data_IF_631215415274
#
_entry.id   IF_631215415274
#
_cell.length_a   1.000
_cell.length_b   1.000
_cell.length_c   1.000
_cell.angle_alpha   90.00
_cell.angle_beta   90.00
_cell.angle_gamma   90.00
#
_symmetry.space_group_name_H-M   'P 1'
#
loop_
_entity.id
_entity.type
_entity.pdbx_description
1 polymer ?
#
# COMPACT_ATOMS: atom_id res chain seq x y z
N UNK A 1 -25.88 -2.17 4.14
CA UNK A 1 -24.44 -2.44 3.63
C UNK A 1 -23.82 -3.98 3.82
N UNK A 2 -23.88 -4.24 2.76
CA UNK A 2 -23.23 -6.11 2.63
C UNK A 2 -22.56 -6.52 3.61
N UNK A 3 -21.80 -6.03 4.24
CA UNK A 3 -20.20 -6.43 5.13
C UNK A 3 -21.16 -6.64 6.18
N UNK A 4 -22.33 -5.88 6.60
CA UNK A 4 -22.66 -6.01 8.05
C UNK A 4 -23.84 -7.27 7.99
N UNK A 5 -24.94 -7.33 6.45
CA UNK A 5 -25.09 -8.84 6.54
C UNK A 5 -24.27 -10.22 6.90
N UNK A 6 -23.25 -9.84 6.20
CA UNK A 6 -22.13 -11.45 6.07
C UNK A 6 -21.59 -11.15 7.75
N UNK A 7 -21.69 -10.26 8.70
CA UNK A 7 -21.52 -10.64 9.61
C UNK A 7 -22.53 -11.20 10.87
N UNK A 8 -23.95 -10.75 10.60
CA UNK A 8 -24.96 -11.30 11.13
C UNK A 8 -25.70 -12.82 10.94
N UNK A 9 -25.13 -13.56 9.70
CA UNK A 9 -25.44 -14.26 9.29
C UNK A 9 -25.01 -16.20 9.78
N UNK A 10 -25.67 -16.93 9.14
CA UNK A 10 -27.15 -17.14 9.31
C UNK A 10 -27.90 -16.23 10.81
N UNK A 11 -27.35 -16.54 11.58
CA UNK A 11 -27.94 -15.96 12.92
C UNK A 11 -26.97 -14.93 13.79
N UNK A 12 -27.62 -14.27 14.46
CA UNK A 12 -27.10 -13.56 16.02
C UNK A 12 -27.49 -13.44 16.96
N UNK A 13 -26.95 -14.47 17.97
CA UNK A 13 -26.88 -14.41 19.17
C UNK A 13 -26.69 -13.22 20.26
N UNK A 14 -27.63 -13.19 20.82
CA UNK A 14 -27.31 -11.64 22.06
C UNK A 14 -27.52 -11.70 23.29
N UNK A 15 -26.98 -11.37 24.39
CA UNK A 15 -27.44 -11.48 25.54
C UNK A 15 -26.95 -10.20 25.76
N UNK A 16 -27.89 -9.07 26.60
CA UNK A 16 -28.01 -8.11 27.04
C UNK A 16 -28.28 -7.96 28.16
N UNK A 17 -27.53 -7.32 29.10
CA UNK A 17 -28.24 -7.25 30.70
C UNK A 17 -27.44 -5.88 31.15
N UNK A 18 -28.72 -5.43 31.70
CA UNK A 18 -29.03 -3.58 32.40
C UNK A 18 -29.28 -3.96 33.71
N UNK A 19 -28.76 -3.17 34.46
CA UNK A 19 -28.86 -2.48 36.11
C UNK A 19 -28.66 -1.02 36.12
N UNK A 20 -30.44 -0.76 36.03
CA UNK A 20 -30.77 0.71 36.12
C UNK A 20 -30.99 1.05 37.54
N UNK A 21 -30.26 2.22 38.01
CA UNK A 21 -30.28 2.84 39.10
C UNK A 21 -29.66 4.05 39.19
N UNK A 22 -30.33 5.34 39.87
CA UNK A 22 -29.68 6.68 40.00
C UNK A 22 -29.62 7.37 38.31
N UNK A 23 -30.62 6.59 37.39
CA UNK A 23 -30.38 7.43 35.99
C UNK A 23 -28.76 6.50 35.37
N UNK A 24 -27.70 5.33 35.96
CA UNK A 24 -26.91 4.83 35.68
C UNK A 24 -27.26 3.58 35.23
N UNK A 25 -26.68 3.16 33.95
CA UNK A 25 -27.19 1.63 34.11
C UNK A 25 -25.41 1.23 33.36
N UNK A 26 -25.02 -0.03 34.44
CA UNK A 26 -24.22 -0.91 34.33
C UNK A 26 -24.60 -1.85 32.90
N UNK A 27 -24.06 -2.01 32.08
CA UNK A 27 -25.37 -2.55 30.50
C UNK A 27 -23.75 -3.71 30.47
N UNK A 28 -24.02 -4.94 30.34
CA UNK A 28 -23.21 -5.91 29.58
C UNK A 28 -24.04 -6.49 28.32
N UNK A 29 -22.72 -6.65 26.91
CA UNK A 29 -23.45 -7.26 25.82
C UNK A 29 -22.75 -8.28 25.60
N UNK A 30 -22.97 -9.46 24.83
CA UNK A 30 -22.19 -10.27 24.43
C UNK A 30 -23.19 -10.58 22.71
N UNK A 31 -22.39 -10.47 21.96
CA UNK A 31 -23.06 -10.91 20.73
C UNK A 31 -22.25 -12.04 19.97
N UNK A 32 -22.81 -12.97 19.65
CA UNK A 32 -21.97 -13.92 18.57
C UNK A 32 -22.67 -14.34 17.80
N UNK A 33 -22.11 -14.48 16.23
CA UNK A 33 -22.56 -15.36 14.78
C UNK A 33 -21.23 -16.10 14.73
N UNK A 34 -21.52 -17.03 13.54
CA UNK A 34 -20.74 -17.50 12.99
C UNK A 34 -19.29 -17.12 12.32
N UNK A 35 -19.23 -15.47 12.26
CA UNK A 35 -18.38 -14.80 11.36
C UNK A 35 -17.87 -14.07 12.33
N UNK A 36 -18.50 -13.80 13.53
CA UNK A 36 -17.99 -12.36 14.63
C UNK A 36 -18.44 -12.99 16.03
N UNK A 37 -17.16 -12.77 17.31
CA UNK A 37 -17.93 -12.60 18.45
C UNK A 37 -17.39 -11.10 19.33
N UNK A 38 -18.36 -10.89 19.69
CA UNK A 38 -18.28 -9.33 20.43
C UNK A 38 -19.01 -9.11 22.40
N UNK A 39 -18.00 -8.77 22.87
CA UNK A 39 -18.27 -8.20 24.17
C UNK A 39 -18.05 -6.97 24.15
N UNK A 40 -19.08 -6.36 25.41
CA UNK A 40 -18.92 -5.19 25.70
C UNK A 40 -19.68 -5.05 27.44
N UNK A 41 -19.19 -4.14 28.02
CA UNK A 41 -19.08 -4.16 29.10
C UNK A 41 -19.26 -2.30 29.69
N UNK A 42 -19.74 -1.61 30.45
CA UNK A 42 -19.81 -0.77 30.75
C UNK A 42 -20.54 0.33 31.70
N UNK A 43 -20.28 1.32 32.32
CA UNK A 43 -21.39 2.24 32.65
C UNK A 43 -21.91 3.34 32.05
N UNK A 44 -23.05 3.79 31.92
CA UNK A 44 -23.76 4.58 31.23
C UNK A 44 -24.26 5.63 31.82
N UNK A 45 -23.96 7.32 32.11
CA UNK A 45 -24.57 7.91 33.18
C UNK A 45 -25.33 9.23 32.22
N UNK A 46 -26.77 8.12 32.33
CA UNK A 46 -27.74 9.04 31.91
C UNK A 46 -28.00 10.59 32.22
N UNK A 47 -27.83 10.86 33.46
CA UNK A 47 -28.04 12.05 33.87
C UNK A 47 -27.03 13.13 33.15
N UNK A 48 -25.57 12.81 33.08
CA UNK A 48 -24.72 13.81 32.48
C UNK A 48 -24.27 12.81 31.32
N UNK A 49 -24.93 12.30 30.35
CA UNK A 49 -24.75 11.93 29.13
C UNK A 49 -23.62 11.67 28.53
N UNK A 50 -23.42 10.87 29.17
CA UNK A 50 -21.78 10.20 29.34
C UNK A 50 -21.51 8.48 29.43
N UNK A 51 -20.17 7.80 28.69
CA UNK A 51 -20.01 6.76 29.49
C UNK A 51 -18.91 6.39 29.90
N UNK A 52 -18.78 6.22 30.87
CA UNK A 52 -17.55 5.74 31.99
C UNK A 52 -16.89 4.21 31.62
N UNK A 53 -15.80 4.76 31.23
CA UNK A 53 -14.47 3.36 30.72
C UNK A 53 -15.42 2.35 30.82
N UNK A 54 -16.50 2.66 29.28
CA UNK A 54 -16.79 1.12 28.65
C UNK A 54 -15.77 0.34 27.96
N UNK A 55 -15.52 -1.16 27.89
CA UNK A 55 -14.14 -1.82 27.48
C UNK A 55 -15.43 -2.81 26.46
N UNK A 56 -14.61 -2.95 25.27
CA UNK A 56 -15.40 -3.71 23.48
C UNK A 56 -14.26 -4.81 23.78
N UNK A 57 -14.64 -6.10 22.95
CA UNK A 57 -13.63 -6.40 22.40
C UNK A 57 -14.47 -7.56 21.41
N UNK A 58 -14.20 -7.66 20.35
CA UNK A 58 -14.53 -8.24 19.36
C UNK A 58 -13.20 -9.33 18.43
N UNK A 59 -14.05 -10.16 18.32
CA UNK A 59 -12.91 -11.43 17.48
C UNK A 59 -13.78 -11.88 16.34
N UNK A 60 -12.77 -11.40 15.16
CA UNK A 60 -13.65 -11.83 13.65
C UNK A 60 -13.27 -12.88 13.86
N UNK A 61 -13.86 -14.32 13.29
CA UNK A 61 -13.94 -15.58 13.18
C UNK A 61 -14.09 -15.78 11.84
N UNK A 62 -14.40 -14.77 10.82
CA UNK A 62 -14.57 -15.79 9.21
C UNK A 62 -14.40 -14.07 8.80
N UNK A 63 -13.13 -13.61 8.49
CA UNK A 63 -12.89 -12.23 8.03
C UNK A 63 -13.54 -12.12 5.90
N UNK A 64 -13.56 -12.85 5.56
CA UNK A 64 -14.44 -13.12 4.22
C UNK A 64 -16.24 -12.84 4.52
N UNK A 65 -16.53 -12.94 5.58
CA UNK A 65 -17.76 -12.17 5.99
C UNK A 65 -18.02 -10.44 6.11
N UNK A 66 -16.48 -10.15 5.67
CA UNK A 66 -16.50 -8.73 5.85
C UNK A 66 -16.29 -8.40 4.77
N UNK A 67 -15.62 -8.89 3.68
CA UNK A 67 -15.18 -8.75 2.78
C UNK A 67 -14.85 -9.95 1.74
N UNK A 68 -15.69 -10.17 0.05
CA UNK A 68 -15.57 -12.04 0.02
C UNK A 68 -13.44 -11.74 -0.03
N UNK A 69 -12.77 -11.01 -0.83
CA UNK A 69 -12.00 -11.27 -0.87
C UNK A 69 -10.52 -11.12 0.46
N UNK A 70 -11.12 -11.30 1.74
CA UNK A 70 -10.59 -11.08 2.75
C UNK A 70 -10.34 -12.07 3.53
N UNK A 71 -9.09 -12.57 3.81
CA UNK A 71 -8.56 -13.69 4.51
C UNK A 71 -7.94 -13.32 5.58
N UNK A 72 -7.69 -14.38 6.87
CA UNK A 72 -7.17 -13.92 7.92
C UNK A 72 -7.26 -14.66 9.23
N UNK A 73 -6.53 -14.27 9.82
CA UNK A 73 -6.53 -15.65 11.18
C UNK A 73 -5.98 -14.60 12.45
N UNK A 74 -6.49 -14.93 13.49
CA UNK A 74 -6.47 -14.09 15.13
C UNK A 74 -6.58 -12.65 15.07
N UNK A 75 -7.83 -12.79 14.34
CA UNK A 75 -8.06 -10.74 14.21
C UNK A 75 -9.08 -10.44 15.34
N UNK A 76 -8.29 -9.66 15.98
CA UNK A 76 -8.57 -9.35 17.36
C UNK A 76 -9.02 -8.23 17.52
N UNK A 77 -9.99 -6.95 17.38
CA UNK A 77 -10.19 -5.46 18.08
C UNK A 77 -10.42 -5.38 19.84
N UNK A 78 -9.40 -4.57 20.42
CA UNK A 78 -10.03 -4.15 21.78
C UNK A 78 -10.43 -2.88 21.52
N UNK A 79 -11.51 -2.05 22.36
CA UNK A 79 -11.12 -0.85 22.68
C UNK A 79 -11.80 -0.40 24.14
N UNK A 80 -11.33 0.66 24.29
CA UNK A 80 -11.77 1.52 25.36
C UNK A 80 -12.88 2.83 25.21
N UNK A 81 -13.74 2.96 25.62
CA UNK A 81 -15.36 4.05 25.27
C UNK A 81 -15.21 4.82 26.69
N UNK A 82 -14.85 6.49 26.35
CA UNK A 82 -14.89 7.17 27.69
C UNK A 82 -15.60 8.27 26.82
N UNK A 83 -16.42 9.18 27.88
CA UNK A 83 -16.39 10.04 27.65
C UNK A 83 -18.41 10.71 27.23
N UNK A 84 -18.67 12.07 26.88
CA UNK A 84 -19.98 12.19 26.62
C UNK A 84 -20.46 11.36 25.39
N UNK A 85 -21.61 11.73 25.19
CA UNK A 85 -22.61 10.69 24.12
C UNK A 85 -21.99 10.74 22.91
N UNK A 86 -21.88 12.46 22.41
CA UNK A 86 -22.01 13.08 21.61
C UNK A 86 -20.59 13.35 20.64
N UNK A 87 -19.14 12.75 21.35
CA UNK A 87 -18.00 12.74 21.39
C UNK A 87 -17.53 12.03 22.25
N UNK A 88 -17.54 10.95 22.14
CA UNK A 88 -16.88 9.71 22.87
C UNK A 88 -15.51 9.79 22.35
N UNK A 89 -14.00 9.30 23.15
CA UNK A 89 -13.16 9.25 22.79
C UNK A 89 -13.17 7.37 23.09
N UNK A 90 -12.42 7.03 21.85
CA UNK A 90 -12.16 5.29 21.25
C UNK A 90 -10.85 5.15 21.87
N UNK A 91 -10.27 4.59 22.55
CA UNK A 91 -8.52 4.26 22.62
C UNK A 91 -8.68 2.52 22.24
N UNK A 92 -8.36 2.34 21.24
CA UNK A 92 -8.26 1.10 20.25
C UNK A 92 -6.81 0.31 19.88
N UNK A 93 -7.03 -1.51 20.07
CA UNK A 93 -6.01 -2.07 19.86
C UNK A 93 -6.60 -2.79 18.49
N UNK A 94 -5.90 -3.56 17.37
CA UNK A 94 -6.54 -4.40 16.20
C UNK A 94 -4.87 -4.66 16.32
N UNK A 95 -5.49 -6.45 17.11
CA UNK A 95 -3.88 -7.18 16.39
C UNK A 95 -4.67 -8.30 15.63
N UNK A 96 -3.68 -8.95 14.21
CA UNK A 96 -3.88 -9.99 13.56
C UNK A 96 -2.69 -10.59 13.19
N UNK A 97 -2.79 -12.24 13.60
CA UNK A 97 -1.47 -12.77 13.12
C UNK A 97 -1.33 -13.06 11.66
N UNK A 98 -2.64 -13.06 10.60
CA UNK A 98 -2.29 -13.08 9.29
C UNK A 98 -3.88 -12.16 9.12
N UNK A 99 -3.81 -11.05 8.18
CA UNK A 99 -4.44 -10.54 7.46
C UNK A 99 -4.32 -10.58 5.80
N UNK A 100 -5.38 -10.85 4.91
CA UNK A 100 -4.74 -11.23 3.70
C UNK A 100 -6.00 -10.13 2.45
N UNK A 101 -5.74 -9.52 1.48
CA UNK A 101 -6.59 -8.65 0.64
C UNK A 101 -6.56 -9.35 -0.71
N UNK A 102 -7.22 -10.03 -1.33
CA UNK A 102 -6.55 -10.31 -2.64
C UNK A 102 -5.20 -11.16 -2.94
N UNK A 103 -4.57 -10.76 -4.02
CA UNK A 103 -2.98 -11.18 -3.42
C UNK A 103 -2.00 -10.58 -2.65
N UNK A 104 -2.39 -9.99 -1.83
CA UNK A 104 -1.29 -9.51 -0.90
C UNK A 104 -1.76 -10.05 0.53
N UNK A 105 -0.23 -10.00 1.58
CA UNK A 105 -0.77 -10.76 2.78
C UNK A 105 0.09 -9.63 3.71
N UNK A 106 -0.53 -9.59 5.12
CA UNK A 106 0.06 -8.94 5.99
C UNK A 106 0.36 -9.80 7.65
N UNK A 107 1.42 -9.82 8.02
CA UNK A 107 1.78 -11.03 8.74
C UNK A 107 2.43 -10.05 9.85
N UNK A 108 1.54 -10.54 11.26
CA UNK A 108 1.69 -9.71 12.31
C UNK A 108 1.37 -9.14 12.76
N UNK A 109 -0.32 -8.41 12.36
CA UNK A 109 -0.29 -6.92 12.37
C UNK A 109 -0.62 -6.92 13.80
N UNK A 110 0.45 -5.16 14.31
CA UNK A 110 -1.16 -4.51 15.38
C UNK A 110 -0.73 -3.01 14.73
N UNK A 111 -1.72 -2.35 15.47
CA UNK A 111 -2.43 -1.64 14.84
C UNK A 111 -2.91 -0.78 16.26
N UNK A 112 -3.26 0.73 16.46
CA UNK A 112 -3.71 1.02 17.57
C UNK A 112 -3.57 2.60 17.54
N UNK A 113 -4.96 3.08 18.09
CA UNK A 113 -5.03 4.73 18.08
C UNK A 113 -6.08 4.99 19.60
N UNK A 114 -6.31 6.33 19.03
CA UNK A 114 -7.31 7.08 20.30
C UNK A 114 -8.08 7.76 19.22
N UNK A 115 -9.32 7.21 18.97
CA UNK A 115 -10.34 7.59 17.86
C UNK A 115 -11.05 8.85 18.75
N UNK A 116 -11.22 9.74 17.93
CA UNK A 116 -11.99 10.93 18.54
C UNK A 116 -13.44 11.32 17.63
N UNK A 117 -14.58 10.99 18.04
CA UNK A 117 -15.95 11.08 17.45
C UNK A 117 -16.46 12.84 18.16
N UNK A 118 -16.34 13.15 16.68
CA UNK A 118 -16.77 14.75 16.52
C UNK A 118 -18.09 15.10 15.68
N UNK A 119 -18.91 16.01 15.53
CA UNK A 119 -20.70 15.96 15.01
C UNK A 119 -19.60 16.10 12.97
N UNK A 120 -20.31 15.00 12.91
CA UNK A 120 -20.44 15.45 11.50
C UNK A 120 -18.71 14.89 11.24
N UNK A 121 -17.49 14.22 11.89
CA UNK A 121 -16.30 14.13 11.80
C UNK A 121 -15.73 12.91 12.28
N UNK A 122 -14.90 12.26 12.12
CA UNK A 122 -14.75 10.93 13.39
C UNK A 122 -12.70 11.02 12.59
N UNK A 123 -12.24 11.36 13.62
CA UNK A 123 -10.91 11.07 13.85
C UNK A 123 -10.17 9.92 14.34
N UNK A 124 -9.26 9.62 13.29
CA UNK A 124 -9.03 8.24 13.60
C UNK A 124 -7.28 7.78 13.75
N UNK A 125 -6.45 9.12 14.62
CA UNK A 125 -4.69 8.15 14.51
C UNK A 125 -4.87 6.80 14.53
N UNK A 126 -3.72 6.56 13.91
CA UNK A 126 -3.34 5.62 13.38
C UNK A 126 -1.38 4.99 13.21
N UNK A 127 -1.30 4.22 14.21
CA UNK A 127 -0.06 3.54 14.85
C UNK A 127 -0.37 1.74 14.48
N UNK A 128 0.94 1.26 13.26
CA UNK A 128 0.89 0.35 13.21
C UNK A 128 2.05 -0.20 12.62
N UNK A 129 1.74 -1.27 12.78
CA UNK A 129 3.45 -2.17 12.75
C UNK A 129 2.59 -3.87 12.53
N UNK A 130 3.65 -4.38 11.24
CA UNK A 130 3.49 -5.36 10.81
C UNK A 130 5.06 -6.41 10.51
N UNK A 131 5.00 -7.53 11.18
CA UNK A 131 6.02 -8.03 11.04
C UNK A 131 6.43 -8.47 9.51
N UNK A 132 5.71 -8.70 8.42
CA UNK A 132 5.85 -9.02 6.68
C UNK A 132 4.73 -8.25 6.05
N UNK A 133 5.09 -7.89 4.88
CA UNK A 133 4.03 -8.01 3.85
C UNK A 133 4.31 -8.73 2.98
N UNK A 134 3.47 -9.21 2.32
CA UNK A 134 3.78 -10.51 1.02
C UNK A 134 2.74 -10.23 -0.18
N UNK A 135 3.05 -10.73 -1.15
CA UNK A 135 2.01 -10.51 -2.35
C UNK A 135 2.24 -9.49 -3.09
N UNK A 136 3.24 -8.42 -2.83
CA UNK A 136 3.26 -7.23 -3.96
C UNK A 136 4.50 -7.49 -5.01
N UNK A 137 4.75 -8.99 -5.50
CA UNK A 137 5.54 -9.08 -6.10
C UNK A 137 6.56 -9.84 -6.19
N UNK A 138 7.54 -10.62 -6.66
CA UNK A 138 8.63 -11.74 -5.49
C UNK A 138 9.93 -10.50 -5.33
N UNK A 139 10.07 -9.31 -5.95
CA UNK A 139 11.37 -8.52 -5.21
C UNK A 139 10.63 -7.75 -4.27
N UNK A 140 9.36 -7.31 -3.97
CA UNK A 140 9.35 -6.78 -2.89
C UNK A 140 8.68 -6.94 -1.39
N UNK A 141 8.69 -8.53 -1.35
CA UNK A 141 8.50 -9.45 -0.36
C UNK A 141 9.35 -9.00 0.77
N UNK A 142 10.64 -9.06 0.58
CA UNK A 142 11.74 -9.32 1.28
C UNK A 142 12.30 -7.87 2.05
N UNK A 143 11.91 -6.76 0.70
CA UNK A 143 11.98 -4.88 1.46
C UNK A 143 11.05 -5.34 2.91
N UNK A 144 9.55 -5.65 2.40
CA UNK A 144 8.62 -5.03 3.61
C UNK A 144 8.70 -6.34 4.87
N UNK A 145 9.99 -6.66 5.48
CA UNK A 145 10.22 -7.07 6.72
C UNK A 145 10.12 -5.73 7.89
N UNK A 146 9.15 -5.86 9.03
CA UNK A 146 9.43 -5.57 10.17
C UNK A 146 9.02 -3.69 9.45
N UNK A 147 7.55 -3.84 9.01
CA UNK A 147 7.02 -2.63 8.70
C UNK A 147 5.98 -1.28 9.64
N UNK A 148 6.10 -0.11 9.81
CA UNK A 148 5.51 0.70 10.33
C UNK A 148 4.99 1.81 9.49
N UNK A 149 3.66 1.72 10.17
CA UNK A 149 2.77 2.76 9.67
C UNK A 149 2.14 3.68 10.36
N UNK A 150 2.42 5.14 10.87
CA UNK A 150 1.66 6.09 11.50
C UNK A 150 1.23 7.02 10.10
N UNK A 151 0.07 7.17 10.86
CA UNK A 151 -0.97 8.79 10.11
C UNK A 151 -2.47 8.88 10.75
N UNK A 152 -2.94 9.66 9.87
CA UNK A 152 -4.49 9.49 10.55
C UNK A 152 -5.48 9.56 9.47
N UNK A 153 -6.84 9.32 9.54
CA UNK A 153 -7.70 8.95 9.12
C UNK A 153 -9.15 9.93 9.42
N UNK A 154 -9.45 10.45 8.38
CA UNK A 154 -10.57 11.50 9.16
C UNK A 154 -12.14 11.05 8.00
N UNK A 155 -12.76 10.69 8.51
CA UNK A 155 -13.97 10.25 7.81
C UNK A 155 -15.18 11.44 8.31
N UNK A 156 -15.87 11.58 7.32
CA UNK A 156 -16.57 12.78 7.62
C UNK A 156 -17.98 12.13 6.19
N UNK A 157 -18.92 11.83 6.39
CA UNK A 157 -19.93 11.33 5.86
C UNK A 157 -19.86 9.75 4.93
N UNK A 158 -19.71 10.12 3.85
CA UNK A 158 -18.91 8.91 2.79
C UNK A 158 -17.97 9.02 2.50
N UNK A 159 -17.54 10.53 3.11
CA UNK A 159 -15.51 10.65 2.72
C UNK A 159 -14.61 10.24 3.54
N UNK A 160 -13.60 9.97 3.42
CA UNK A 160 -12.40 9.37 3.81
C UNK A 160 -11.12 10.25 2.97
N UNK A 161 -10.57 10.54 4.25
CA UNK A 161 -9.30 11.31 3.84
C UNK A 161 -8.16 10.28 5.04
N UNK A 162 -7.11 10.12 4.36
CA UNK A 162 -5.92 9.48 5.24
C UNK A 162 -5.21 10.22 4.99
N UNK A 163 -4.35 11.44 5.54
CA UNK A 163 -3.06 12.21 5.68
C UNK A 163 -1.96 11.49 6.44
N UNK A 164 -0.98 12.13 6.10
CA UNK A 164 0.38 12.21 6.69
C UNK A 164 0.49 10.41 6.98
N UNK A 165 0.06 9.29 5.84
CA UNK A 165 0.40 8.56 5.95
C UNK A 165 2.16 7.97 5.83
N UNK A 166 2.80 7.72 7.06
CA UNK A 166 4.06 7.21 6.99
C UNK A 166 4.58 5.99 7.09
N UNK A 167 5.40 5.42 6.17
CA UNK A 167 5.33 3.63 5.98
C UNK A 167 6.88 3.73 6.04
N UNK A 168 7.49 2.94 7.16
CA UNK A 168 8.78 2.88 6.89
C UNK A 168 8.99 1.10 7.04
N UNK A 169 10.19 1.05 6.47
CA UNK A 169 10.56 -0.53 7.03
C UNK A 169 12.29 -0.12 6.49
N UNK A 170 13.04 -1.34 6.99
CA UNK A 170 14.32 -0.94 7.01
C UNK A 170 15.23 -0.62 6.05
N UNK A 171 14.91 -0.89 4.74
CA UNK A 171 15.25 -0.20 3.33
C UNK A 171 13.80 0.56 3.24
N UNK A 172 12.99 1.05 3.44
CA UNK A 172 11.90 1.41 2.53
C UNK A 172 11.55 3.07 3.60
N UNK A 173 11.10 4.49 2.88
CA UNK A 173 10.97 5.28 3.78
C UNK A 173 10.05 5.88 2.68
N UNK A 174 8.48 5.94 2.79
CA UNK A 174 7.37 6.31 1.88
C UNK A 174 6.33 7.41 2.63
N UNK A 175 5.52 8.34 2.05
CA UNK A 175 4.57 9.06 2.48
C UNK A 175 3.44 8.96 1.50
N UNK A 176 2.34 8.78 1.95
CA UNK A 176 0.89 8.61 1.34
C UNK A 176 -0.07 9.46 1.79
N UNK A 177 -1.02 9.67 1.29
CA UNK A 177 -2.15 10.32 1.08
C UNK A 177 -3.13 10.04 0.39
N UNK A 178 -4.31 9.57 0.92
CA UNK A 178 -5.53 8.68 0.21
C UNK A 178 -6.50 9.78 0.42
N UNK A 179 -7.65 10.18 -0.38
CA UNK A 179 -8.71 10.79 -0.18
C UNK A 179 -9.95 9.97 -1.15
N UNK A 180 -10.84 9.61 -0.79
CA UNK A 180 -11.79 8.85 -1.14
C UNK A 180 -13.48 9.51 -0.85
N UNK A 181 -14.29 9.51 -2.49
CA UNK A 181 -16.08 9.65 -1.64
C UNK A 181 -16.08 8.56 -2.33
N UNK A 182 -17.04 7.63 -1.18
CA UNK A 182 -17.21 6.15 -1.49
C UNK A 182 -18.67 6.01 -2.24
N UNK A 183 -20.00 7.71 -1.94
CA UNK A 183 -20.79 7.74 -2.52
C UNK A 183 -20.69 8.22 -4.01
N UNK A 184 -19.50 8.76 -4.50
CA UNK A 184 -19.12 8.80 -5.58
C UNK A 184 -18.37 8.29 -6.56
N UNK A 185 -18.00 7.56 -5.63
CA UNK A 185 -17.25 6.44 -5.96
C UNK A 185 -15.87 6.44 -5.94
N UNK A 186 -15.33 7.65 -6.42
CA UNK A 186 -14.17 8.71 -6.65
C UNK A 186 -12.57 8.30 -5.70
N UNK A 187 -11.83 8.05 -6.58
CA UNK A 187 -10.42 7.72 -5.35
C UNK A 187 -9.48 8.41 -5.90
N UNK A 188 -8.47 9.22 -5.08
CA UNK A 188 -7.36 9.96 -5.27
C UNK A 188 -6.60 9.13 -3.92
N UNK A 189 -5.06 9.70 -4.29
CA UNK A 189 -4.10 9.33 -4.04
C UNK A 189 -2.62 9.58 -4.27
N UNK A 190 -1.91 9.89 -3.39
CA UNK A 190 -0.38 10.02 -3.98
C UNK A 190 0.59 9.51 -2.75
N UNK A 191 1.74 8.82 -3.34
CA UNK A 191 2.46 7.81 -2.75
C UNK A 191 3.79 8.56 -3.35
N UNK A 192 4.65 9.12 -2.04
CA UNK A 192 6.44 9.25 -2.26
C UNK A 192 7.28 8.63 -1.49
N UNK A 193 8.35 7.97 -2.44
CA UNK A 193 8.87 6.85 -1.42
C UNK A 193 10.44 6.70 -2.12
N UNK A 194 11.11 6.30 -0.84
CA UNK A 194 12.43 5.66 -1.34
C UNK A 194 12.78 3.93 -1.43
N UNK A 195 13.47 3.60 -1.62
CA UNK A 195 14.16 2.32 -2.12
C UNK A 195 15.13 2.58 -1.76
N UNK A 196 16.49 1.73 -0.29
CA UNK A 196 17.96 1.89 -0.48
C UNK A 196 18.21 0.28 -0.76
N UNK A 197 19.56 0.81 -2.16
CA UNK A 197 20.18 -0.56 -1.86
C UNK A 197 19.39 -1.73 -2.78
N UNK A 198 17.87 -1.56 -3.36
CA UNK A 198 17.23 -2.38 -4.25
C UNK A 198 18.00 -3.59 -5.45
N UNK A 199 17.76 -4.70 -5.35
CA UNK A 199 18.42 -5.28 -5.82
C UNK A 199 17.72 -5.57 -7.50
N UNK A 200 18.40 -4.99 -8.21
CA UNK A 200 17.98 -5.32 -9.54
C UNK A 200 18.34 -6.47 -10.45
N UNK A 201 17.91 -7.93 -10.51
CA UNK A 201 18.01 -9.20 -11.06
C UNK A 201 19.38 -8.94 -12.36
N UNK A 202 20.22 -9.59 -12.19
CA UNK A 202 20.84 -8.87 -13.62
C UNK A 202 21.91 -7.96 -13.47
N UNK A 203 21.46 -6.51 -13.06
CA UNK A 203 22.10 -5.80 -13.09
C UNK A 203 23.03 -5.30 -11.89
N UNK A 204 22.35 -4.90 -10.43
CA UNK A 204 23.28 -4.89 -9.27
C UNK A 204 21.89 -3.79 -8.18
N UNK A 205 22.86 -3.21 -7.12
CA UNK A 205 22.43 -2.22 -6.28
C UNK A 205 22.29 -1.05 -6.73
N UNK A 206 20.72 -0.57 -6.29
CA UNK A 206 20.36 0.51 -6.63
C UNK A 206 19.51 1.49 -6.08
N UNK A 207 20.07 2.58 -5.36
CA UNK A 207 18.84 3.51 -4.37
C UNK A 207 17.78 4.27 -5.41
N UNK A 208 15.99 4.03 -4.98
CA UNK A 208 15.19 3.95 -5.99
C UNK A 208 14.53 4.99 -5.08
N UNK A 209 14.19 5.82 -5.71
CA UNK A 209 13.04 7.00 -5.62
C UNK A 209 11.81 7.22 -6.17
N UNK A 210 10.91 7.13 -6.12
CA UNK A 210 9.36 7.55 -6.91
C UNK A 210 8.37 8.44 -6.45
N UNK A 211 7.67 9.12 -7.19
CA UNK A 211 6.31 10.24 -6.51
C UNK A 211 5.54 9.39 -7.96
N UNK A 212 4.01 9.07 -7.14
CA UNK A 212 3.48 8.47 -7.99
C UNK A 212 1.78 8.74 -7.32
N UNK A 213 1.20 9.67 -8.43
CA UNK A 213 0.21 9.67 -8.50
C UNK A 213 -1.25 8.56 -8.58
N UNK A 214 -2.61 8.12 -7.75
CA UNK A 214 -3.66 7.42 -8.31
C UNK A 214 -4.50 8.89 -8.81
N UNK A 215 -4.78 8.28 -10.08
CA UNK A 215 -6.18 8.71 -10.55
C UNK A 215 -7.12 7.95 -11.30
N UNK A 216 -8.32 8.72 -11.27
CA UNK A 216 -9.55 8.33 -11.61
C UNK A 216 -9.34 8.77 -13.10
N UNK A 217 -9.58 8.12 -14.21
CA UNK A 217 -9.51 8.60 -15.60
C UNK A 217 -10.68 8.90 -16.38
N UNK A 218 -10.66 9.40 -17.30
CA UNK A 218 -12.01 9.44 -18.20
C UNK A 218 -12.41 8.36 -18.36
N UNK A 219 -13.69 7.66 -18.13
CA UNK A 219 -14.15 6.23 -18.38
C UNK A 219 -14.12 5.43 -17.39
N UNK A 220 -13.39 6.10 -16.11
CA UNK A 220 -13.95 4.78 -14.86
C UNK A 220 -12.09 4.04 -14.94
N UNK A 221 -12.26 3.25 -13.37
CA UNK A 221 -11.33 2.42 -13.33
C UNK A 221 -10.61 3.40 -12.61
N UNK A 222 -9.02 3.18 -12.28
CA UNK A 222 -8.15 3.45 -11.80
C UNK A 222 -6.64 3.42 -12.59
N UNK A 223 -5.95 4.44 -12.49
CA UNK A 223 -4.44 4.67 -13.09
C UNK A 223 -3.38 5.09 -11.99
N UNK A 224 -1.98 4.67 -12.46
CA UNK A 224 -0.45 4.94 -11.95
C UNK A 224 -0.45 6.02 -12.47
N UNK A 225 0.21 7.19 -12.26
CA UNK A 225 1.44 8.12 -13.00
C UNK A 225 1.99 8.41 -12.07
N UNK A 226 3.31 8.90 -12.71
CA UNK A 226 4.56 9.17 -11.56
C UNK A 226 6.15 9.33 -12.49
N UNK A 227 6.73 9.65 -11.81
CA UNK A 227 8.30 9.65 -11.49
C UNK A 227 9.23 8.71 -10.86
N UNK A 228 9.82 8.32 -11.28
CA UNK A 228 11.20 7.53 -10.51
C UNK A 228 12.69 7.94 -10.78
N UNK A 229 13.29 7.93 -10.13
CA UNK A 229 15.01 7.99 -10.23
C UNK A 229 15.46 6.43 -9.45
N UNK A 230 16.37 6.54 -10.16
CA UNK A 230 17.16 5.27 -9.54
C UNK A 230 18.71 5.94 -9.66
N UNK A 231 19.41 5.30 -8.65
CA UNK A 231 21.05 5.73 -8.43
C UNK A 231 21.50 4.16 -8.47
N UNK A 232 22.98 3.83 -9.31
CA UNK A 232 23.57 2.80 -8.77
C UNK A 232 24.30 2.87 -7.88
N UNK A 233 24.20 2.05 -6.53
CA UNK A 233 24.79 2.19 -5.76
C UNK A 233 26.20 1.08 -6.07
N UNK A 234 25.87 -0.44 -6.86
CA UNK A 234 26.88 -1.36 -7.34
C UNK A 234 26.01 -2.02 -8.90
N UNK A 235 26.82 -2.12 -9.43
CA UNK A 235 27.07 -2.57 -10.71
C UNK A 235 27.65 -4.38 -10.87
N UNK A 236 26.41 -5.23 -10.76
CA UNK A 236 27.18 -6.50 -10.88
C UNK A 236 27.48 -7.15 -11.40
N UNK A 237 26.85 -6.92 -13.03
CA UNK A 237 26.66 -7.59 -14.43
C UNK A 237 28.40 -6.46 -15.18
N UNK A 238 29.26 -7.56 -15.25
CA UNK A 238 30.49 -6.64 -15.58
C UNK A 238 30.11 -6.18 -17.25
N UNK A 239 29.45 -6.71 -18.27
CA UNK A 239 29.30 -5.64 -19.61
C UNK A 239 28.47 -4.58 -19.31
N UNK A 240 27.78 -4.07 -18.08
CA UNK A 240 27.14 -3.10 -17.85
C UNK A 240 28.20 -2.68 -17.13
N UNK A 241 28.72 -2.84 -16.47
CA UNK A 241 29.84 -1.90 -15.31
C UNK A 241 30.64 -1.76 -16.37
N UNK A 242 30.97 -2.08 -17.85
CA UNK A 242 31.90 -1.31 -18.45
C UNK A 242 31.31 -0.49 -19.53
N UNK A 243 30.23 -0.71 -20.06
CA UNK A 243 29.39 0.25 -20.56
C UNK A 243 29.07 1.37 -19.93
N UNK A 244 28.83 0.94 -18.46
CA UNK A 244 28.32 2.32 -18.26
C UNK A 244 29.76 3.46 -17.62
N UNK A 245 30.56 2.38 -16.80
CA UNK A 245 32.10 3.00 -16.73
C UNK A 245 31.88 3.96 -15.27
N UNK A 246 30.87 3.48 -14.42
CA UNK A 246 30.75 4.25 -13.61
C UNK A 246 29.47 4.58 -13.01
N UNK A 247 29.04 4.91 -11.65
CA UNK A 247 28.12 5.38 -10.98
C UNK A 247 27.04 5.74 -11.96
N UNK A 248 25.76 5.76 -12.10
CA UNK A 248 24.74 5.50 -13.31
C UNK A 248 23.23 6.51 -12.22
N UNK A 249 22.96 7.16 -13.34
CA UNK A 249 21.62 7.92 -12.82
C UNK A 249 20.99 7.62 -13.95
N UNK A 250 19.31 7.28 -13.48
CA UNK A 250 18.47 7.11 -13.99
C UNK A 250 17.13 7.35 -13.88
N UNK A 251 16.25 8.30 -14.77
CA UNK A 251 15.44 8.69 -14.55
C UNK A 251 14.31 8.56 -15.68
N UNK A 252 13.23 8.63 -15.15
CA UNK A 252 11.79 8.21 -15.79
C UNK A 252 10.53 8.65 -15.35
N UNK A 253 9.23 8.35 -16.47
CA UNK A 253 7.82 8.37 -16.09
C UNK A 253 7.69 6.70 -16.23
N UNK A 254 6.53 7.03 -15.27
CA UNK A 254 5.53 5.42 -15.01
C UNK A 254 4.59 5.90 -15.25
N UNK A 255 3.58 4.67 -16.15
CA UNK A 255 2.32 4.87 -16.02
C UNK A 255 1.55 3.13 -16.07
N UNK A 256 0.47 3.29 -15.42
CA UNK A 256 -0.44 1.74 -15.33
C UNK A 256 -1.15 2.45 -15.28
N UNK A 257 -2.08 1.89 -16.62
CA UNK A 257 -3.52 2.25 -17.15
C UNK A 257 -4.63 1.17 -16.68
N UNK A 258 -6.04 0.92 -16.72
CA UNK A 258 -7.08 0.29 -16.46
C UNK A 258 -6.97 -0.78 -17.31
N UNK A 259 -6.32 -0.60 -18.53
CA UNK A 259 -6.12 -1.66 -19.26
C UNK A 259 -5.20 -2.87 -19.21
N UNK A 260 -4.55 -2.61 -17.73
CA UNK A 260 -3.29 -3.40 -17.44
C UNK A 260 -2.16 -3.18 -18.00
N UNK A 261 -1.58 -2.22 -19.09
CA UNK A 261 -0.15 -1.97 -19.71
C UNK A 261 0.28 -1.12 -18.97
N UNK A 262 1.75 -1.19 -18.47
CA UNK A 262 2.20 -0.39 -17.70
C UNK A 262 3.73 0.34 -18.67
N UNK A 263 3.69 1.81 -18.65
CA UNK A 263 4.04 2.25 -19.42
C UNK A 263 5.44 2.56 -18.46
N UNK A 264 6.51 2.95 -19.67
CA UNK A 264 7.63 3.70 -19.25
C UNK A 264 8.18 5.30 -20.52
N UNK A 265 7.89 5.96 -19.62
CA UNK A 265 8.23 7.52 -20.74
C UNK A 265 8.88 8.52 -20.41
N UNK A 266 9.86 8.72 -21.17
CA UNK A 266 11.09 9.59 -20.81
C UNK A 266 12.50 8.80 -20.39
N UNK A 267 12.30 7.77 -20.69
CA UNK A 267 13.51 7.60 -19.71
C UNK A 267 14.68 8.32 -20.43
N UNK A 268 15.67 8.55 -19.02
CA UNK A 268 16.99 9.22 -19.26
C UNK A 268 17.76 8.32 -18.75
N UNK A 269 19.05 8.15 -19.30
CA UNK A 269 20.11 7.35 -18.11
C UNK A 269 21.56 8.71 -18.18
N UNK A 270 22.47 8.82 -17.29
CA UNK A 270 23.50 9.51 -17.22
C UNK A 270 24.65 8.73 -16.28
N UNK A 271 25.77 8.31 -17.32
CA UNK A 271 26.50 8.04 -16.82
C UNK A 271 27.96 7.72 -17.19
N UNK A 272 29.39 7.95 -17.33
CA UNK A 272 30.45 8.10 -17.87
C UNK A 272 30.81 7.84 -19.12
N UNK A 273 30.17 6.73 -19.31
CA UNK A 273 30.21 5.89 -20.31
C UNK A 273 28.74 5.88 -21.71
N UNK A 274 28.10 5.88 -20.88
CA UNK A 274 26.79 5.82 -21.65
C UNK A 274 25.83 7.14 -20.76
N UNK A 275 25.22 7.78 -22.69
CA UNK A 275 24.07 9.08 -22.10
C UNK A 275 22.61 8.49 -23.14
N UNK A 276 21.86 8.09 -22.23
CA UNK A 276 20.82 7.96 -22.94
C UNK A 276 19.73 9.18 -22.76
N UNK A 277 19.00 9.70 -23.66
CA UNK A 277 17.83 11.42 -24.28
C UNK A 277 17.26 11.00 -24.43
N UNK A 278 16.66 9.87 -24.55
CA UNK A 278 15.07 9.11 -24.54
C UNK A 278 15.09 7.33 -24.93
N UNK A 279 14.21 7.30 -24.09
CA UNK A 279 13.77 5.69 -24.12
C UNK A 279 12.59 6.04 -23.85
N UNK A 280 11.93 4.78 -24.23
CA UNK A 280 10.08 4.60 -23.79
C UNK A 280 10.06 3.25 -24.05
N UNK A 281 8.93 2.75 -23.12
CA UNK A 281 9.09 1.25 -22.91
C UNK A 281 7.12 1.02 -22.72
N UNK A 282 7.30 -0.22 -22.98
CA UNK A 282 5.44 -1.04 -22.53
C UNK A 282 5.66 -2.43 -22.33
N UNK A 283 4.54 -2.06 -21.15
CA UNK A 283 4.63 -4.39 -20.57
C UNK A 283 3.28 -4.10 -20.58
N UNK A 284 2.53 -5.31 -21.60
CA UNK A 284 1.49 -5.16 -21.67
C UNK A 284 1.23 -6.28 -20.97
N UNK A 285 -0.34 -6.36 -20.58
CA UNK A 285 -0.93 -8.07 -19.95
C UNK A 285 -0.23 -9.31 -20.57
N UNK A 286 0.21 -10.31 -19.78
CA UNK A 286 0.75 -11.40 -20.25
C UNK A 286 2.01 -11.48 -20.51
N UNK A 287 2.73 -9.72 -20.17
CA UNK A 287 4.48 -10.28 -20.37
C UNK A 287 5.11 -9.89 -21.33
N UNK A 288 4.50 -9.37 -22.36
CA UNK A 288 4.64 -8.80 -23.46
C UNK A 288 5.43 -7.48 -23.57
N UNK A 289 6.54 -7.00 -24.07
CA UNK A 289 7.55 -6.09 -24.01
C UNK A 289 7.73 -5.05 -24.86
N UNK A 290 7.53 -4.47 -24.92
CA UNK A 290 8.14 -3.47 -25.67
C UNK A 290 8.82 -2.03 -25.73
N UNK A 291 10.20 -1.87 -26.48
CA UNK A 291 10.80 -0.50 -25.74
C UNK A 291 11.83 -0.38 -27.41
N UNK A 292 11.86 1.00 -27.21
CA UNK A 292 13.06 2.14 -27.81
C UNK A 292 13.84 3.08 -26.89
N UNK A 293 15.44 2.82 -27.28
CA UNK A 293 16.34 3.90 -26.21
C UNK A 293 17.08 4.22 -27.27
N UNK A 294 17.26 5.78 -26.84
CA UNK A 294 18.46 6.64 -27.89
C UNK A 294 19.53 7.31 -27.24
N UNK A 295 20.71 7.13 -27.66
CA UNK A 295 22.00 7.98 -26.60
C UNK A 295 23.51 7.44 -27.83
N UNK A 296 23.96 8.06 -26.26
CA UNK A 296 25.48 8.27 -26.85
C UNK A 296 26.77 7.32 -25.93
N UNK A 297 26.98 6.42 -26.29
CA UNK A 297 27.87 5.43 -25.76
C UNK A 297 29.70 6.16 -25.74
N UNK A 298 30.33 6.20 -25.45
CA UNK A 298 31.31 6.78 -25.08
C UNK A 298 32.42 6.03 -25.80
N UNK A 299 31.85 4.51 -25.99
CA UNK A 299 32.25 3.40 -27.11
C UNK A 299 32.69 3.24 -28.00
N UNK A 300 31.27 3.35 -28.17
CA UNK A 300 29.90 3.15 -29.40
C UNK A 300 29.74 3.94 -30.00
N UNK A 301 29.91 5.33 -29.58
CA UNK A 301 29.26 6.58 -30.40
C UNK A 301 27.62 6.75 -30.22
N UNK A 302 26.88 7.03 -31.75
CA UNK A 302 25.17 7.15 -31.48
C UNK A 302 25.01 5.65 -31.16
N UNK A 303 24.05 5.42 -30.22
CA UNK A 303 23.25 3.82 -30.00
C UNK A 303 22.01 3.87 -29.79
N UNK A 304 21.47 3.32 -30.46
CA UNK A 304 19.87 2.79 -30.59
C UNK A 304 20.05 1.46 -30.08
N UNK A 305 18.70 1.04 -29.00
CA UNK A 305 18.25 0.03 -28.58
C UNK A 305 16.78 -0.35 -28.61
N UNK A 306 16.42 -0.89 -29.67
CA UNK A 306 15.47 -1.61 -29.85
C UNK A 306 14.75 -3.44 -28.86
N UNK A 307 14.24 -3.01 -27.86
CA UNK A 307 13.38 -4.28 -26.78
C UNK A 307 12.04 -4.76 -27.25
N UNK A 308 11.78 -5.93 -27.65
CA UNK A 308 10.76 -6.90 -27.88
C UNK A 308 10.77 -8.26 -27.07
N UNK A 309 9.27 -8.63 -27.37
CA UNK A 309 9.12 -10.29 -26.83
C UNK A 309 8.73 -10.43 -25.63
N UNK A 310 9.36 -11.37 -24.69
CA UNK A 310 8.42 -11.19 -23.49
C UNK A 310 9.23 -11.27 -22.03
N UNK A 311 9.32 -10.87 -21.02
CA UNK A 311 9.94 -10.76 -19.78
C UNK A 311 10.52 -12.06 -19.68
N UNK A 312 10.02 -13.13 -19.73
CA UNK A 312 10.95 -14.33 -19.77
C UNK A 312 11.90 -14.76 -21.21
N UNK A 313 11.36 -14.16 -22.29
CA UNK A 313 12.79 -14.28 -23.40
C UNK A 313 12.69 -12.92 -24.35
N UNK A 314 13.60 -12.10 -23.89
CA UNK A 314 13.27 -10.60 -23.94
C UNK A 314 14.46 -10.65 -25.01
N UNK A 315 13.83 -9.88 -26.66
CA UNK A 315 14.70 -9.90 -27.60
C UNK A 315 15.38 -8.45 -27.89
N UNK A 316 16.68 -8.31 -27.78
CA UNK A 316 17.49 -7.12 -27.79
C UNK A 316 18.26 -6.77 -28.96
N UNK A 317 17.67 -5.59 -29.81
CA UNK A 317 18.55 -5.11 -31.14
C UNK A 317 19.24 -4.00 -31.16
N UNK A 318 20.36 -4.01 -31.05
CA UNK A 318 21.45 -2.84 -30.53
C UNK A 318 22.36 -2.28 -32.07
N UNK A 319 21.95 -0.92 -32.20
CA UNK A 319 22.43 -0.47 -33.68
C UNK A 319 23.41 0.43 -32.87
N UNK A 320 25.01 0.42 -33.61
CA UNK A 320 25.95 1.23 -33.12
C UNK A 320 26.88 2.09 -34.08
N UNK A 321 27.35 3.09 -33.97
CA UNK A 321 27.55 4.00 -34.89
C UNK A 321 29.13 3.05 -34.87
N UNK A 322 29.84 2.38 -34.11
CA UNK A 322 30.87 1.97 -34.18
C UNK A 322 31.07 0.38 -33.70
N UNK A 323 30.79 -0.46 -34.02
CA UNK A 323 30.34 -1.60 -33.20
C UNK A 323 31.93 -2.38 -33.31
N UNK A 324 32.79 -2.03 -32.45
CA UNK A 324 33.68 -2.75 -32.13
C UNK A 324 33.44 -4.25 -31.22
N UNK A 325 33.22 -5.42 -32.28
CA UNK A 325 33.17 -6.32 -32.27
C UNK A 325 34.70 -7.11 -32.39
N UNK A 326 35.57 -7.08 -31.51
CA UNK A 326 36.81 -7.82 -31.76
C UNK A 326 36.45 -8.80 -31.29
N UNK A 327 36.80 -9.72 -32.33
CA UNK A 327 36.54 -11.14 -32.55
C UNK A 327 38.35 -11.64 -31.95
N UNK A 328 38.52 -12.48 -30.71
CA UNK A 328 39.81 -13.17 -30.92
C UNK A 328 40.33 -13.53 -31.11
#
# INVERSE_FOLDING_TARGET
>A
MPALQGLTRPALAMDLSARLADRRADVRLKLASAALSVAAEGDVDLARNRIGMATLSADLLRPAALAPNLVGSGVRLRARIDGPFARPRIDYRLNAAMLGFGGTRVEGLAAGGAARIMPGRILIPLRARAARIAGLGPSLGELLTGVTLDGQIAVSGARLLADDLRIRAPRIDARAVIAADLAAGTYRGALSGRVDRYLVQGAGLFDLSSDIDLVAPPGGGWALAGRFAARSVRIDNGALRDLLAGQTLITGRIGYGPTGVATLDRLRLASPGLTVTDGAGRLQPGGRIEGRAAGLAGRYGPVTVALSGTLAQPVIRLNAARPRIGIP
#
